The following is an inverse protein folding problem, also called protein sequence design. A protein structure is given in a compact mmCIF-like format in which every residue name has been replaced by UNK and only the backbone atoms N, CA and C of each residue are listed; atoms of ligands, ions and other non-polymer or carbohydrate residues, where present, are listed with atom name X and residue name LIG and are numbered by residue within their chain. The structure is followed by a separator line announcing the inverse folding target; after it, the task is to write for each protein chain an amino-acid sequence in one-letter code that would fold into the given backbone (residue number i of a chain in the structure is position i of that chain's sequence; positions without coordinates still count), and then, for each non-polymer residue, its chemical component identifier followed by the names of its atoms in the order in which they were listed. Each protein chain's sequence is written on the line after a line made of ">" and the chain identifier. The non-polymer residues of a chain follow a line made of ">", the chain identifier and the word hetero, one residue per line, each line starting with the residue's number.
data_IF_013045259125
#
_entry.id   IF_013045259125
#
_cell.length_a   1.000
_cell.length_b   1.000
_cell.length_c   1.000
_cell.angle_alpha   90.00
_cell.angle_beta   90.00
_cell.angle_gamma   90.00
#
_symmetry.space_group_name_H-M   'P 1'
#
loop_
_entity.id
_entity.type
_entity.pdbx_description
1 polymer ?
#
# COMPACT_ATOMS: atom_id res chain seq x y z
N UNK A 1 -1.98 10.70 -22.22
CA UNK A 1 -1.07 9.91 -20.77
C UNK A 1 0.49 9.18 -20.90
N UNK A 2 1.01 8.54 -20.36
CA UNK A 2 2.32 8.10 -20.54
C UNK A 2 2.35 6.78 -20.55
N UNK A 3 1.58 6.61 -19.23
CA UNK A 3 1.53 4.88 -18.82
C UNK A 3 0.41 4.47 -18.83
N UNK A 4 -0.01 3.07 -19.32
CA UNK A 4 -1.28 2.73 -19.45
C UNK A 4 -1.36 2.25 -18.51
N UNK A 5 -2.55 2.68 -17.78
CA UNK A 5 -3.15 1.79 -16.38
C UNK A 5 -5.07 1.96 -16.19
N UNK A 6 -5.34 1.50 -17.27
CA UNK A 6 -6.84 1.15 -17.95
C UNK A 6 -7.82 -0.20 -16.67
N UNK A 7 -6.82 -0.45 -16.16
CA UNK A 7 -7.92 -1.00 -14.30
C UNK A 7 -8.50 -0.24 -13.51
N UNK A 8 -7.27 1.00 -12.91
CA UNK A 8 -7.53 1.83 -12.51
C UNK A 8 -8.18 2.74 -12.69
N UNK A 9 -7.98 3.36 -14.11
CA UNK A 9 -8.72 4.60 -14.94
C UNK A 9 -10.46 3.95 -14.69
N UNK A 10 -10.70 2.91 -14.90
CA UNK A 10 -11.99 2.03 -14.60
C UNK A 10 -12.80 2.12 -12.98
N UNK A 11 -11.94 1.82 -12.44
CA UNK A 11 -12.15 1.75 -11.12
C UNK A 11 -12.29 3.21 -10.54
N UNK A 12 -11.66 4.25 -10.55
CA UNK A 12 -11.91 5.58 -10.81
C UNK A 12 -12.98 6.35 -11.62
N UNK A 13 -13.74 5.61 -12.93
CA UNK A 13 -14.63 6.11 -14.05
C UNK A 13 -15.67 5.75 -13.81
N UNK A 14 -15.83 4.47 -12.71
CA UNK A 14 -17.16 4.12 -11.80
C UNK A 14 -16.80 4.01 -10.46
N UNK A 15 -16.50 5.08 -9.90
CA UNK A 15 -16.53 5.97 -8.39
C UNK A 15 -16.13 7.26 -8.06
N UNK A 16 -15.61 7.42 -6.71
CA UNK A 16 -15.32 8.77 -6.80
C UNK A 16 -13.64 9.46 -6.58
N UNK A 17 -13.04 10.12 -7.63
CA UNK A 17 -12.01 10.31 -7.44
C UNK A 17 -11.93 11.60 -6.86
N UNK A 18 -10.76 11.90 -5.64
CA UNK A 18 -10.43 12.90 -4.88
C UNK A 18 -9.14 13.75 -5.58
N UNK A 19 -9.22 14.92 -5.98
CA UNK A 19 -8.24 15.67 -7.10
C UNK A 19 -7.12 16.48 -5.55
N UNK A 20 -7.71 16.55 -4.62
CA UNK A 20 -6.80 16.98 -3.22
C UNK A 20 -6.61 16.09 -2.31
N UNK A 21 -6.25 14.61 -2.19
CA UNK A 21 -5.99 13.57 -1.39
C UNK A 21 -4.13 14.08 -1.04
N UNK A 22 -4.05 13.90 0.29
CA UNK A 22 -3.03 14.18 0.69
C UNK A 22 -2.92 12.27 1.70
N UNK A 23 -1.20 12.30 1.94
CA UNK A 23 -0.56 11.39 2.16
C UNK A 23 -0.58 12.01 3.63
N UNK A 24 -0.37 10.78 4.60
CA UNK A 24 -0.26 11.28 5.73
C UNK A 24 1.37 11.59 6.12
N UNK A 25 2.26 11.53 5.02
CA UNK A 25 3.62 12.13 5.41
C UNK A 25 4.11 12.13 3.82
N UNK A 26 5.35 12.52 4.18
CA UNK A 26 5.51 12.18 2.18
C UNK A 26 6.69 10.84 1.91
N UNK A 27 7.12 10.50 3.23
CA UNK A 27 7.61 9.22 3.28
C UNK A 27 7.27 7.91 3.90
N UNK A 28 7.63 7.29 3.38
CA UNK A 28 6.39 5.88 3.93
C UNK A 28 6.23 5.17 5.38
N UNK A 29 6.97 5.40 5.86
CA UNK A 29 6.63 4.48 7.65
C UNK A 29 5.83 5.18 8.11
N UNK A 30 5.84 7.06 8.66
CA UNK A 30 4.81 7.79 9.10
C UNK A 30 3.57 7.90 8.20
N UNK A 31 3.51 8.05 7.39
CA UNK A 31 2.36 7.94 5.94
C UNK A 31 1.29 6.32 6.59
N UNK A 32 2.11 5.51 6.31
CA UNK A 32 1.34 4.23 7.00
C UNK A 32 1.28 3.99 8.05
N UNK A 33 1.50 4.52 9.41
CA UNK A 33 1.22 4.59 10.56
C UNK A 33 0.25 5.59 10.49
N UNK A 34 0.10 7.03 9.74
CA UNK A 34 -0.97 7.77 9.98
C UNK A 34 -2.34 7.00 9.47
N UNK A 35 -2.36 6.15 8.11
CA UNK A 35 -3.41 5.11 8.29
C UNK A 35 -3.99 4.28 8.55
N UNK A 36 -3.07 3.69 9.37
CA UNK A 36 -3.21 2.62 10.40
C UNK A 36 -4.06 3.18 11.57
N UNK A 37 -3.18 4.08 12.19
CA UNK A 37 -3.82 4.69 13.64
C UNK A 37 -5.17 5.64 13.73
N UNK A 38 -5.50 6.27 12.37
CA UNK A 38 -6.12 8.03 12.09
C UNK A 38 -5.37 8.89 12.69
N UNK A 39 -4.51 8.77 12.61
CA UNK A 39 -3.26 10.45 13.61
C UNK A 39 -2.76 11.00 12.02
N UNK A 40 -2.36 11.82 12.50
CA UNK A 40 -1.25 12.66 10.97
C UNK A 40 -0.24 12.28 12.33
N UNK A 41 1.24 13.09 11.48
CA UNK A 41 2.12 12.54 11.68
C UNK A 41 2.75 13.27 12.77
N UNK A 42 2.21 14.45 13.29
CA UNK A 42 2.46 15.10 14.45
C UNK A 42 1.87 13.94 15.61
N UNK A 43 1.05 13.37 15.76
CA UNK A 43 0.56 12.49 16.71
C UNK A 43 0.63 11.28 16.54
N UNK A 44 1.41 10.36 15.68
CA UNK A 44 1.76 9.56 15.42
C UNK A 44 3.22 9.10 15.88
N UNK A 45 3.25 7.27 16.48
CA UNK A 45 4.47 7.17 17.44
C UNK A 45 5.79 7.20 16.25
N UNK A 46 5.50 6.52 15.13
CA UNK A 46 6.27 6.48 13.98
C UNK A 46 6.45 7.90 13.13
N UNK A 47 7.16 8.82 12.83
CA UNK A 47 7.35 10.12 12.46
C UNK A 47 8.63 10.15 11.25
N UNK A 48 9.04 9.17 11.29
CA UNK A 48 10.24 8.93 9.85
C UNK A 48 10.04 7.17 9.82
N UNK A 49 10.95 7.01 8.36
CA UNK A 49 11.51 5.89 8.08
C UNK A 49 12.78 5.52 9.36
N UNK A 50 13.69 6.34 9.92
CA UNK A 50 14.87 6.54 10.50
C UNK A 50 14.41 7.35 11.63
N UNK A 51 15.07 6.65 12.96
CA UNK A 51 15.40 7.69 14.14
C UNK A 51 16.82 7.65 14.82
N UNK A 52 17.00 9.13 15.09
CA UNK A 52 18.22 9.19 15.48
C UNK A 52 18.59 8.84 17.45
N UNK A 53 17.45 8.86 17.76
CA UNK A 53 17.17 8.50 19.47
C UNK A 53 15.84 7.81 19.31
N UNK A 54 16.02 6.96 20.35
CA UNK A 54 14.78 5.93 20.15
C UNK A 54 15.01 4.83 19.97
N UNK A 55 13.74 3.99 19.65
CA UNK A 55 13.56 3.25 18.90
C UNK A 55 14.40 2.24 18.65
N UNK A 56 14.53 0.97 18.54
CA UNK A 56 15.27 -0.31 18.26
C UNK A 56 16.28 -0.35 17.29
N UNK A 57 17.16 -0.98 17.43
CA UNK A 57 18.62 -0.66 16.61
C UNK A 57 18.68 -2.25 15.65
N UNK A 58 19.08 -2.22 14.52
CA UNK A 58 18.81 -2.71 13.65
C UNK A 58 19.85 -2.49 12.32
N UNK A 59 19.45 -3.53 11.06
CA UNK A 59 21.08 -3.46 10.19
C UNK A 59 19.84 -3.25 9.24
N UNK A 60 20.40 -2.34 7.86
CA UNK A 60 20.06 -2.25 6.44
C UNK A 60 20.72 -2.44 5.05
N UNK A 61 21.19 -3.47 4.95
CA UNK A 61 22.29 -3.83 4.28
C UNK A 61 23.40 -4.44 5.66
N UNK A 62 24.33 -3.84 5.73
CA UNK A 62 25.39 -3.37 6.57
C UNK A 62 26.03 -2.30 7.50
N UNK A 63 24.83 -1.59 7.05
CA UNK A 63 24.52 -0.21 7.90
C UNK A 63 23.75 -0.66 8.68
N UNK A 64 24.02 0.20 10.20
CA UNK A 64 23.19 0.27 11.74
C UNK A 64 22.36 1.17 11.70
N UNK A 65 21.40 1.18 11.72
CA UNK A 65 20.03 1.73 11.51
C UNK A 65 18.88 1.76 12.62
N UNK A 66 18.50 2.98 13.62
CA UNK A 66 17.08 2.79 13.86
C UNK A 66 16.06 2.80 13.82
N UNK A 67 14.89 2.29 14.68
CA UNK A 67 13.61 2.59 13.70
C UNK A 67 12.69 2.28 14.85
N UNK A 68 11.43 3.97 15.22
CA UNK A 68 10.51 3.16 15.80
C UNK A 68 9.54 2.20 15.32
N UNK A 69 8.85 1.48 16.03
CA UNK A 69 7.29 0.75 16.22
C UNK A 69 6.61 0.99 16.96
N UNK A 70 5.45 0.64 16.32
CA UNK A 70 4.19 0.63 16.56
C UNK A 70 3.72 0.31 18.25
N UNK A 71 3.68 0.75 19.18
CA UNK A 71 3.41 0.75 20.56
C UNK A 71 2.33 -0.19 20.79
N UNK A 72 2.10 -0.36 21.53
CA UNK A 72 0.95 -1.95 21.88
C UNK A 72 -0.79 -1.17 22.20
N UNK A 73 -0.33 -0.06 22.78
CA UNK A 73 -1.34 1.27 22.61
C UNK A 73 -1.70 1.79 21.61
N UNK A 74 -1.30 1.96 20.30
CA UNK A 74 -1.47 2.24 19.19
C UNK A 74 -2.47 1.47 18.25
N UNK A 75 -4.09 1.60 18.34
CA UNK A 75 -5.12 1.18 17.85
C UNK A 75 -4.73 0.91 16.70
N UNK A 76 -4.69 -0.34 15.70
CA UNK A 76 -4.71 0.33 14.33
C UNK A 76 -6.29 -0.28 13.52
N UNK A 77 -6.33 0.09 12.49
CA UNK A 77 -7.54 0.21 12.04
C UNK A 77 -7.91 -1.61 11.58
N UNK A 78 -6.43 -2.04 11.61
CA UNK A 78 -7.06 -3.85 11.37
C UNK A 78 -7.48 -4.61 13.09
N UNK A 79 -7.03 -3.85 13.92
CA UNK A 79 -7.57 -4.15 15.14
C UNK A 79 -8.91 -3.56 15.30
N UNK A 80 -9.46 -2.33 14.47
CA UNK A 80 -10.67 -1.84 14.71
C UNK A 80 -11.91 -2.93 13.99
N UNK A 81 -11.44 -3.18 13.00
CA UNK A 81 -12.05 -4.23 12.42
C UNK A 81 -12.30 -5.26 12.68
N UNK A 82 -11.30 -5.71 12.89
CA UNK A 82 -11.27 -7.33 13.56
C UNK A 82 -12.14 -7.06 15.19
N UNK A 83 -11.78 -6.82 15.58
CA UNK A 83 -13.09 -6.04 16.58
C UNK A 83 -14.34 -6.36 16.57
N UNK A 84 -14.88 -5.98 14.91
CA UNK A 84 -16.27 -5.48 14.68
C UNK A 84 -16.82 -7.44 13.76
N UNK A 85 -15.51 -8.07 13.96
CA UNK A 85 -15.93 -9.30 13.24
C UNK A 85 -15.22 -9.53 12.03
N UNK A 86 -14.28 -8.67 11.65
CA UNK A 86 -13.65 -8.59 10.05
C UNK A 86 -12.82 -9.36 10.07
N UNK A 87 -12.91 -10.24 9.12
CA UNK A 87 -11.33 -10.95 8.72
C UNK A 87 -10.22 -10.48 8.07
N UNK A 88 -9.02 -10.02 8.61
CA UNK A 88 -8.03 -8.94 8.36
C UNK A 88 -6.98 -9.91 7.77
N UNK A 89 -6.89 -8.91 6.65
CA UNK A 89 -5.27 -9.68 6.06
C UNK A 89 -4.19 -8.06 5.54
N UNK A 90 -3.27 -8.33 5.97
CA UNK A 90 -2.12 -7.50 4.99
C UNK A 90 -1.29 -8.57 4.41
N UNK A 91 -1.39 -8.08 2.92
CA UNK A 91 0.07 -8.55 1.87
C UNK A 91 0.77 -7.48 1.33
N UNK A 92 1.97 -7.87 1.23
CA UNK A 92 2.95 -7.45 1.02
C UNK A 92 3.45 -6.00 2.16
N UNK A 93 3.66 -4.84 2.10
CA UNK A 93 4.35 -4.18 2.69
C UNK A 93 4.52 -3.79 4.26
N UNK A 94 5.09 -4.15 5.38
CA UNK A 94 4.63 -3.36 6.64
C UNK A 94 5.15 -2.19 7.28
N UNK A 95 6.10 -1.84 6.71
CA UNK A 95 7.27 -1.27 7.40
C UNK A 95 6.92 -0.47 8.96
N UNK A 96 6.23 -0.71 9.48
CA UNK A 96 5.70 -0.26 11.29
C UNK A 96 6.31 -1.66 11.98
N UNK A 97 6.77 -2.24 11.95
CA UNK A 97 6.91 -3.58 13.25
C UNK A 97 8.91 -2.42 13.73
N UNK A 98 9.50 -1.67 13.09
CA UNK A 98 11.01 -0.90 13.60
C UNK A 98 11.75 -2.00 14.74
N UNK A 99 11.90 -3.43 13.81
CA UNK A 99 12.49 -4.62 14.41
C UNK A 99 11.84 -4.88 15.98
N UNK A 100 10.68 -4.62 16.29
CA UNK A 100 10.14 -5.22 17.35
C UNK A 100 9.07 -6.70 17.15
N UNK A 101 9.61 -7.78 17.37
CA UNK A 101 8.69 -8.72 17.13
C UNK A 101 7.10 -8.49 17.52
N UNK A 102 7.07 -7.83 18.62
CA UNK A 102 5.38 -7.21 19.12
C UNK A 102 4.46 -6.59 18.47
N UNK A 103 5.73 -6.14 17.53
CA UNK A 103 4.58 -5.00 16.14
C UNK A 103 4.64 -5.54 15.12
N UNK A 104 4.69 -6.84 14.83
CA UNK A 104 4.32 -7.53 13.84
C UNK A 104 2.90 -7.11 13.55
N UNK A 105 2.52 -7.56 11.51
CA UNK A 105 0.68 -7.31 11.25
C UNK A 105 0.29 -8.33 12.61
N UNK A 106 0.31 -9.74 12.83
CA UNK A 106 -0.22 -10.53 13.92
C UNK A 106 -0.68 -9.81 14.57
N UNK A 107 -0.05 -8.78 15.60
CA UNK A 107 -0.13 -8.92 16.69
C UNK A 107 -0.44 -7.26 16.91
N UNK A 108 -1.02 -6.75 15.52
CA UNK A 108 -1.63 -5.22 15.35
C UNK A 108 -3.33 -5.62 14.23
N UNK A 109 -4.03 -6.94 14.97
CA UNK A 109 -5.23 -6.72 14.29
C UNK A 109 -5.58 -7.59 13.32
N UNK A 110 -4.38 -7.58 12.73
CA UNK A 110 -4.18 -8.99 11.18
C UNK A 110 -4.42 -9.72 11.62
N UNK A 111 -5.36 -10.98 10.97
CA UNK A 111 -5.42 -12.13 11.10
C UNK A 111 -4.87 -12.91 10.22
N UNK A 112 -4.10 -12.71 9.38
CA UNK A 112 -3.16 -12.99 8.07
C UNK A 112 -2.50 -12.20 7.79
N UNK A 113 -1.32 -12.51 7.48
CA UNK A 113 -0.37 -12.17 6.91
C UNK A 113 0.37 -12.48 5.89
N UNK A 114 0.86 -12.18 4.69
CA UNK A 114 1.63 -12.63 3.72
C UNK A 114 2.73 -11.28 2.78
N UNK A 115 4.21 -11.68 3.18
CA UNK A 115 5.03 -10.09 2.61
C UNK A 115 6.27 -10.25 3.45
N UNK A 116 6.07 -9.05 3.67
CA UNK A 116 7.43 -8.57 4.05
C UNK A 116 7.56 -7.30 5.44
N UNK A 117 7.82 -7.33 6.34
CA UNK A 117 8.18 -6.34 7.70
C UNK A 117 8.45 -5.06 7.21
N UNK A 118 9.02 -5.29 6.45
CA UNK A 118 9.34 -3.80 6.03
C UNK A 118 9.61 -3.39 4.43
N UNK A 119 10.22 -4.52 3.88
CA UNK A 119 9.91 -3.91 1.87
C UNK A 119 11.11 -4.74 1.98
N UNK A 120 10.43 -5.62 0.65
CA UNK A 120 11.67 -6.42 -0.58
C UNK A 120 12.94 -6.16 -0.34
N UNK A 121 13.44 -4.33 -0.40
CA UNK A 121 14.98 -4.20 -0.11
C UNK A 121 15.79 -4.51 0.42
N UNK A 122 15.15 -5.21 1.27
CA UNK A 122 15.54 -5.84 2.85
C UNK A 122 15.94 -7.23 2.62
N UNK A 123 15.11 -7.81 2.02
CA UNK A 123 15.44 -9.17 1.96
C UNK A 123 16.12 -9.48 0.57
N UNK A 124 17.52 -10.55 0.46
CA UNK A 124 18.22 -10.29 -0.37
C UNK A 124 18.15 -10.38 -1.42
N UNK A 125 18.71 -9.21 -2.70
CA UNK A 125 18.00 -9.20 -4.01
C UNK A 125 17.66 -10.26 -5.22
N UNK A 126 16.69 -10.52 -5.93
CA UNK A 126 16.38 -9.21 -6.84
C UNK A 126 15.09 -8.32 -5.63
N UNK A 127 14.89 -7.08 -6.09
CA UNK A 127 13.64 -6.36 -4.68
C UNK A 127 12.55 -7.35 -5.32
N UNK A 128 12.22 -7.25 -6.76
CA UNK A 128 10.90 -7.31 -7.69
C UNK A 128 10.80 -9.04 -7.66
N UNK A 129 11.82 -9.92 -7.37
CA UNK A 129 11.88 -11.23 -7.41
C UNK A 129 12.46 -12.10 -6.40
N UNK A 130 11.70 -11.95 -5.27
CA UNK A 130 11.97 -12.26 -3.65
C UNK A 130 12.38 -13.58 -3.79
N UNK A 131 13.29 -14.29 -2.79
CA UNK A 131 13.85 -15.71 -2.59
C UNK A 131 12.84 -16.10 -1.50
N UNK A 132 11.99 -15.45 -0.48
CA UNK A 132 11.60 -15.42 0.43
C UNK A 132 10.53 -14.46 0.56
N UNK A 133 9.39 -14.69 1.80
CA UNK A 133 8.60 -13.79 2.07
C UNK A 133 7.69 -14.14 3.47
N UNK A 134 7.37 -13.80 4.17
CA UNK A 134 6.59 -14.63 5.57
C UNK A 134 5.29 -15.05 5.06
N UNK A 135 4.85 -15.86 5.43
CA UNK A 135 3.54 -16.54 5.55
C UNK A 135 2.96 -16.67 7.17
N UNK A 136 2.44 -15.64 7.05
CA UNK A 136 1.94 -15.53 8.75
C UNK A 136 3.42 -15.06 9.62
N UNK A 137 3.33 -15.77 10.50
CA UNK A 137 4.85 -15.70 11.38
C UNK A 137 5.63 -16.58 10.46
N UNK A 138 5.80 -17.47 9.66
CA UNK A 138 6.97 -18.54 9.38
C UNK A 138 7.50 -17.85 8.15
N UNK A 139 8.86 -18.24 7.63
CA UNK A 139 9.76 -17.90 6.65
C UNK A 139 9.58 -18.85 5.43
N UNK A 140 8.80 -18.29 4.32
CA UNK A 140 8.72 -19.00 2.96
C UNK A 140 9.57 -19.04 1.74
N UNK A 141 9.80 -19.73 1.15
CA UNK A 141 11.00 -19.87 0.15
C UNK A 141 10.12 -19.69 -0.93
N UNK A 142 10.24 -18.76 -2.11
CA UNK A 142 9.59 -18.54 -3.39
C UNK A 142 10.28 -19.26 -4.26
N UNK A 143 10.02 -20.95 -4.95
CA UNK A 143 11.06 -21.63 -5.51
C UNK A 143 11.13 -20.96 -6.86
N UNK A 144 10.36 -20.38 -7.09
CA UNK A 144 10.25 -19.86 -8.87
C UNK A 144 10.85 -18.91 -9.14
N UNK A 145 11.85 -18.54 -7.69
CA UNK A 145 12.62 -17.13 -7.69
C UNK A 145 14.36 -17.76 -7.87
N UNK A 146 14.57 -19.37 -6.96
CA UNK A 146 15.56 -19.93 -6.38
C UNK A 146 16.53 -19.36 -7.27
N UNK A 147 18.05 -19.67 -7.26
CA UNK A 147 19.11 -19.23 -8.10
C UNK A 147 18.34 -18.21 -9.34
N UNK A 148 17.94 -17.00 -8.67
CA UNK A 148 18.34 -15.95 -9.75
C UNK A 148 17.28 -16.04 -10.86
N UNK A 149 16.17 -16.67 -11.17
CA UNK A 149 15.64 -17.51 -11.78
C UNK A 149 14.74 -16.10 -12.30
N UNK A 150 14.03 -15.14 -11.52
CA UNK A 150 12.97 -13.97 -11.78
C UNK A 150 12.27 -14.34 -12.39
N UNK A 151 11.41 -15.49 -12.00
CA UNK A 151 10.11 -15.61 -12.75
C UNK A 151 8.70 -15.40 -12.03
N UNK A 152 9.41 -15.31 -10.82
CA UNK A 152 7.89 -14.68 -10.36
C UNK A 152 7.70 -13.46 -9.87
N UNK A 153 7.23 -12.54 -10.08
CA UNK A 153 7.42 -10.87 -9.57
C UNK A 153 6.30 -10.85 -8.32
N UNK A 154 7.03 -10.19 -7.63
CA UNK A 154 6.27 -9.37 -6.30
C UNK A 154 4.78 -9.30 -6.50
N UNK A 155 5.03 -8.36 -7.30
CA UNK A 155 3.46 -7.71 -7.41
C UNK A 155 2.12 -8.64 -7.72
N UNK A 156 2.85 -10.37 -8.45
CA UNK A 156 2.02 -10.98 -8.82
C UNK A 156 1.65 -11.99 -7.37
N UNK A 157 2.94 -12.36 -6.73
CA UNK A 157 2.51 -13.02 -5.21
C UNK A 157 1.69 -12.45 -4.65
N UNK A 158 2.02 -10.98 -4.45
CA UNK A 158 1.12 -10.81 -3.43
C UNK A 158 -0.51 -10.24 -4.16
N UNK A 159 -0.57 -10.57 -5.29
CA UNK A 159 -2.06 -10.12 -5.89
C UNK A 159 -2.61 -12.14 -5.99
N UNK A 160 -1.78 -13.04 -6.00
CA UNK A 160 -2.38 -14.52 -5.95
C UNK A 160 -2.75 -14.58 -4.94
N UNK A 161 -1.83 -14.36 -3.19
CA UNK A 161 -2.46 -13.97 -2.10
C UNK A 161 -3.60 -13.75 -1.18
N UNK A 162 -3.23 -11.98 -2.31
CA UNK A 162 -4.53 -11.91 -2.08
C UNK A 162 -6.33 -12.21 -2.22
N UNK A 163 -6.02 -12.99 -3.23
CA UNK A 163 -7.23 -13.31 -4.50
C UNK A 163 -7.19 -14.66 -3.51
N UNK A 164 -6.00 -15.46 -3.14
CA UNK A 164 -6.78 -16.60 -2.12
C UNK A 164 -7.50 -16.16 -1.18
N UNK A 165 -7.05 -14.66 -0.60
CA UNK A 165 -7.34 -14.64 0.84
C UNK A 165 -8.73 -13.70 0.97
N UNK A 166 -9.56 -13.87 -0.20
CA UNK A 166 -10.48 -12.98 -0.90
C UNK A 166 -11.93 -14.63 -0.98
N UNK A 167 -11.04 -15.66 -1.42
CA UNK A 167 -11.90 -16.84 -1.75
C UNK A 167 -12.15 -17.21 -0.80
N UNK A 168 -11.18 -17.64 0.05
CA UNK A 168 -11.37 -18.14 1.90
C UNK A 168 -12.47 -17.43 2.73
N UNK A 169 -12.46 -15.99 2.11
CA UNK A 169 -13.33 -15.62 3.00
C UNK A 169 -14.55 -14.95 2.54
N UNK A 170 -14.34 -15.35 1.45
CA UNK A 170 -16.09 -14.67 0.59
C UNK A 170 -17.68 -14.61 1.51
N UNK A 171 -17.64 -15.65 2.42
CA UNK A 171 -18.88 -15.66 2.92
C UNK A 171 -18.63 -14.87 4.55
N UNK A 172 -17.56 -14.54 4.25
CA UNK A 172 -17.31 -13.69 5.70
C UNK A 172 -17.27 -12.03 5.33
N UNK A 173 -17.47 -10.78 6.20
CA UNK A 173 -16.59 -9.55 6.18
C UNK A 173 -15.45 -9.44 6.17
N UNK A 174 -14.46 -8.89 5.19
CA UNK A 174 -13.13 -8.90 4.99
C UNK A 174 -12.42 -7.41 5.03
N UNK A 175 -11.23 -7.47 5.66
CA UNK A 175 -10.57 -6.34 5.36
C UNK A 175 -9.34 -7.01 4.59
N UNK A 176 -8.63 -6.22 3.87
CA UNK A 176 -7.92 -6.60 3.21
C UNK A 176 -7.07 -5.42 2.58
N UNK A 177 -5.80 -5.14 3.56
CA UNK A 177 -4.44 -4.13 3.26
C UNK A 177 -3.98 -4.75 1.95
N UNK A 178 -3.98 -4.57 0.50
CA UNK A 178 -2.97 -4.54 0.07
C UNK A 178 -1.97 -3.54 -0.47
N UNK A 179 -0.91 -3.81 0.07
CA UNK A 179 0.47 -3.00 0.29
C UNK A 179 1.23 -2.73 -1.00
N UNK A 180 0.98 -2.87 -2.38
CA UNK A 180 2.04 -3.43 -2.96
C UNK A 180 3.46 -2.60 -3.20
N UNK A 181 4.46 -2.65 -3.69
CA UNK A 181 6.00 -2.01 -3.51
C UNK A 181 5.96 -1.13 -4.67
N UNK A 182 5.48 -1.68 -5.55
CA UNK A 182 5.29 -0.86 -7.09
C UNK A 182 4.77 0.66 -7.44
N UNK A 183 5.08 1.37 -7.78
CA UNK A 183 6.84 1.57 -8.37
C UNK A 183 7.99 1.75 -7.72
N UNK A 184 8.05 1.19 -6.50
CA UNK A 184 9.56 1.66 -5.32
C UNK A 184 10.78 1.32 -6.08
N UNK A 185 11.51 2.13 -6.07
CA UNK A 185 12.83 1.56 -6.61
C UNK A 185 13.43 0.47 -5.93
N UNK A 186 14.44 0.03 -6.50
CA UNK A 186 14.91 -0.34 -7.72
C UNK A 186 13.96 -0.57 -9.01
N UNK A 187 13.91 -0.54 -10.30
CA UNK A 187 12.62 -0.51 -11.48
C UNK A 187 12.96 -2.35 -11.64
N UNK A 188 13.12 -3.27 -10.98
CA UNK A 188 13.83 -4.18 -11.52
C UNK A 188 12.40 -4.91 -11.95
N UNK A 189 11.93 -4.44 -13.50
CA UNK A 189 10.87 -5.09 -14.53
C UNK A 189 11.57 -5.84 -15.37
N UNK A 190 11.65 -7.31 -15.91
CA UNK A 190 12.04 -7.86 -16.98
C UNK A 190 11.49 -7.76 -18.02
N UNK A 191 9.79 -7.44 -17.76
CA UNK A 191 8.78 -7.25 -19.26
C UNK A 191 8.58 -6.04 -19.06
N UNK A 192 9.15 -5.64 -20.07
CA UNK A 192 8.82 -3.88 -20.94
C UNK A 192 8.19 -3.82 -22.12
N UNK A 193 7.57 -4.83 -23.16
CA UNK A 193 7.10 -4.92 -24.21
C UNK A 193 5.63 -3.83 -24.20
N UNK A 194 5.19 -3.60 -23.45
CA UNK A 194 3.96 -2.48 -23.45
C UNK A 194 4.65 -1.28 -23.87
N UNK A 195 6.01 -0.75 -23.66
CA UNK A 195 6.71 0.35 -24.03
C UNK A 195 8.49 0.19 -24.92
N UNK A 196 8.28 -0.89 -25.49
CA UNK A 196 9.32 -1.11 -26.84
C UNK A 196 9.58 0.05 -27.69
N UNK A 197 8.60 0.44 -28.17
CA UNK A 197 8.48 1.25 -29.40
C UNK A 197 8.75 3.12 -29.12
N UNK A 198 8.95 3.30 -27.51
CA UNK A 198 8.85 4.45 -26.68
C UNK A 198 10.53 4.58 -27.00
N UNK A 199 10.86 5.92 -27.18
CA UNK A 199 11.91 6.45 -27.11
C UNK A 199 12.87 6.80 -25.64
N UNK A 200 12.04 5.86 -24.79
CA UNK A 200 12.57 6.12 -23.72
C UNK A 200 13.80 5.25 -23.22
N UNK A 201 14.67 5.75 -21.93
CA UNK A 201 15.49 5.21 -21.29
C UNK A 201 14.94 3.70 -21.12
N UNK A 202 15.58 2.51 -20.56
CA UNK A 202 15.26 1.16 -20.28
C UNK A 202 15.02 1.78 -18.54
N UNK A 203 15.66 2.75 -17.54
CA UNK A 203 14.97 2.62 -16.67
C UNK A 203 13.55 2.71 -16.42
N UNK A 204 13.08 4.20 -17.45
CA UNK A 204 11.68 4.89 -17.13
C UNK A 204 11.13 3.90 -18.34
N UNK A 205 11.23 3.05 -19.33
CA UNK A 205 10.44 1.84 -19.54
C UNK A 205 9.97 0.84 -18.36
N UNK A 206 10.98 0.07 -17.74
CA UNK A 206 10.94 -0.33 -16.64
C UNK A 206 10.06 0.26 -15.46
N UNK A 207 10.07 1.68 -15.02
CA UNK A 207 8.84 1.97 -14.23
C UNK A 207 7.84 2.06 -14.76
N UNK A 208 7.40 2.58 -15.76
CA UNK A 208 6.06 2.56 -16.65
C UNK A 208 5.33 1.34 -16.67
N UNK A 209 6.53 -0.08 -17.11
CA UNK A 209 6.35 -1.26 -16.75
C UNK A 209 5.91 -1.96 -15.28
N UNK A 210 6.13 -1.63 -14.89
CA UNK A 210 5.81 -1.56 -13.02
C UNK A 210 4.64 -1.13 -12.91
N UNK A 211 4.06 -0.38 -13.09
CA UNK A 211 2.93 0.59 -13.26
C UNK A 211 1.73 -0.10 -13.94
N UNK A 212 2.16 -0.31 -15.19
CA UNK A 212 1.20 -0.58 -15.96
C UNK A 212 1.30 -2.69 -15.15
N UNK A 213 1.89 -3.42 -15.02
CA UNK A 213 2.04 -4.31 -14.35
C UNK A 213 1.18 -4.77 -13.07
N UNK A 214 1.37 -3.69 -12.26
CA UNK A 214 0.98 -3.60 -10.96
C UNK A 214 -1.57 -2.92 -11.10
N UNK A 215 -1.44 -2.05 -12.16
CA UNK A 215 -2.47 -1.82 -12.94
C UNK A 215 -3.39 -3.32 -13.38
N UNK A 216 -2.43 -4.26 -14.43
CA UNK A 216 -2.92 -5.62 -14.68
C UNK A 216 -3.68 -6.55 -13.52
N UNK A 217 -2.85 -6.61 -12.34
CA UNK A 217 -2.86 -7.04 -11.32
C UNK A 217 -3.68 -6.68 -10.39
N UNK A 218 -4.18 -5.34 -10.24
CA UNK A 218 -5.68 -4.28 -9.73
C UNK A 218 -6.82 -4.81 -10.97
N UNK A 219 -6.65 -4.82 -11.71
CA UNK A 219 -7.12 -5.57 -13.01
C UNK A 219 -7.91 -7.45 -12.56
N UNK A 220 -6.93 -7.83 -12.56
CA UNK A 220 -7.28 -9.42 -12.19
C UNK A 220 -7.80 -9.58 -10.44
N UNK A 221 -7.57 -8.70 -9.44
CA UNK A 221 -7.99 -8.48 -7.83
C UNK A 221 -9.38 -8.38 -8.26
N UNK A 222 -10.61 -6.91 -9.33
CA UNK A 222 -11.52 -6.81 -9.50
C UNK A 222 -12.46 -7.85 -10.31
N UNK A 223 -11.77 -8.58 -10.91
CA UNK A 223 -12.13 -9.55 -12.13
C UNK A 223 -12.69 -10.56 -11.51
N UNK A 224 -11.77 -10.87 -9.89
CA UNK A 224 -12.05 -12.01 -9.06
C UNK A 224 -13.15 -11.78 -7.91
N UNK A 225 -13.73 -10.16 -7.62
CA UNK A 225 -14.66 -9.69 -6.61
C UNK A 225 -15.89 -10.28 -7.76
N UNK A 226 -15.56 -9.92 -9.20
CA UNK A 226 -16.98 -9.71 -9.82
C UNK A 226 -17.45 -11.53 -10.21
N UNK A 227 -16.53 -12.51 -10.14
CA UNK A 227 -16.30 -13.39 -10.49
C UNK A 227 -17.29 -14.27 -9.28
N UNK A 228 -17.18 -13.74 -8.13
CA UNK A 228 -17.52 -14.15 -6.60
C UNK A 228 -18.77 -13.61 -6.47
N UNK A 229 -19.01 -12.58 -6.82
CA UNK A 229 -20.18 -11.52 -6.97
C UNK A 229 -19.93 -10.58 -5.94
N UNK A 230 -19.24 -10.34 -5.00
CA UNK A 230 -18.83 -9.37 -4.17
C UNK A 230 -18.42 -8.42 -4.63
N UNK A 231 -18.50 -7.78 -5.88
CA UNK A 231 -17.63 -6.61 -6.46
C UNK A 231 -18.71 -5.40 -5.57
N UNK A 232 -20.13 -5.37 -5.58
CA UNK A 232 -21.02 -4.78 -4.74
C UNK A 232 -21.03 -4.62 -3.71
N UNK A 233 -20.65 -5.62 -2.97
CA UNK A 233 -20.14 -5.26 -1.50
C UNK A 233 -19.28 -5.56 -1.34
N UNK A 234 -18.11 -4.66 -1.77
CA UNK A 234 -16.82 -4.28 -1.63
C UNK A 234 -16.27 -2.81 -1.96
N UNK A 235 -15.89 -2.31 -0.27
CA UNK A 235 -15.39 -0.63 -1.10
C UNK A 235 -13.98 -0.67 -1.55
N UNK A 236 -13.58 -0.79 -2.33
CA UNK A 236 -12.17 -0.62 -3.28
C UNK A 236 -11.47 1.28 -2.92
N UNK A 237 -10.80 0.99 -1.76
CA UNK A 237 -9.86 2.20 -1.95
C UNK A 237 -8.86 2.17 -2.23
N UNK A 238 -8.52 2.52 -3.54
CA UNK A 238 -6.95 2.99 -4.26
C UNK A 238 -6.10 4.19 -4.19
N UNK A 239 -4.99 4.20 -2.93
CA UNK A 239 -4.15 5.49 -2.30
C UNK A 239 -2.86 5.09 -2.80
N UNK A 240 -1.86 6.36 -2.77
CA UNK A 240 -0.78 6.18 -2.47
C UNK A 240 0.59 6.73 -1.24
N UNK A 241 1.29 6.02 -0.22
CA UNK A 241 1.70 6.29 0.94
C UNK A 241 2.12 7.47 0.81
N UNK A 242 2.98 8.27 -0.22
CA UNK A 242 3.72 9.30 -0.49
C UNK A 242 3.74 9.87 -1.90
N UNK A 243 4.01 10.97 -2.56
CA UNK A 243 4.54 11.27 -4.02
C UNK A 243 5.74 10.77 -4.48
N UNK A 244 5.92 11.15 -5.78
CA UNK A 244 6.76 10.11 -6.69
C UNK A 244 8.26 10.19 -5.83
N UNK A 245 9.01 9.23 -6.43
CA UNK A 245 10.04 9.28 -5.71
C UNK A 245 11.08 10.17 -6.73
N UNK A 246 12.50 10.95 -6.17
CA UNK A 246 13.62 11.29 -7.31
C UNK A 246 14.07 10.37 -7.98
N UNK A 247 13.95 9.41 -7.76
CA UNK A 247 14.46 8.41 -8.72
C UNK A 247 13.58 7.90 -9.71
N UNK A 248 12.64 8.13 -9.84
CA UNK A 248 11.13 8.31 -10.90
C UNK A 248 11.48 9.26 -12.09
N UNK A 249 11.25 8.59 -13.40
CA UNK A 249 11.41 9.39 -14.27
C UNK A 249 10.39 10.94 -14.63
N UNK A 250 10.53 11.82 -13.34
CA UNK A 250 9.29 12.75 -13.27
C UNK A 250 9.06 13.81 -14.29
N UNK A 251 10.47 14.06 -15.37
CA UNK A 251 9.97 14.87 -16.56
C UNK A 251 9.91 14.64 -17.54
N UNK A 252 10.24 12.64 -18.30
CA UNK A 252 9.90 12.12 -19.02
C UNK A 252 8.29 11.88 -18.96
N UNK A 253 7.89 11.27 -18.13
CA UNK A 253 6.46 10.56 -17.39
C UNK A 253 5.66 11.64 -16.76
N UNK A 254 6.09 13.13 -16.61
CA UNK A 254 5.14 13.86 -16.13
C UNK A 254 4.53 13.48 -14.66
N UNK A 255 5.39 12.63 -13.58
CA UNK A 255 4.62 11.85 -12.77
C UNK A 255 4.23 12.43 -11.64
N UNK A 256 4.31 13.87 -11.46
CA UNK A 256 4.03 14.84 -10.32
C UNK A 256 3.51 15.84 -10.91
N UNK A 257 2.94 16.31 -12.14
CA UNK A 257 2.77 17.45 -13.00
C UNK A 257 3.48 18.45 -12.74
N UNK A 258 2.71 19.36 -12.34
CA UNK A 258 3.43 20.94 -12.22
C UNK A 258 3.68 21.08 -10.45
N UNK A 259 2.93 19.52 -9.74
CA UNK A 259 3.34 20.20 -8.15
C UNK A 259 4.62 20.30 -7.69
N UNK A 260 4.83 21.41 -6.82
CA UNK A 260 6.11 21.58 -6.15
C UNK A 260 7.17 20.24 -5.47
N UNK A 261 8.21 19.69 -5.32
CA UNK A 261 8.50 18.84 -4.21
C UNK A 261 8.59 17.12 -5.03
N UNK A 262 8.82 16.54 -4.22
CA UNK A 262 8.65 15.03 -4.68
C UNK A 262 8.98 14.10 -3.11
N UNK A 263 8.77 12.76 -3.13
CA UNK A 263 9.01 11.79 -1.87
C UNK A 263 9.83 12.68 -1.04
N UNK A 264 9.69 12.38 0.37
CA UNK A 264 10.50 12.99 1.63
C UNK A 264 10.39 14.43 1.50
N UNK A 265 9.53 15.20 0.66
CA UNK A 265 9.64 16.31 1.08
C UNK A 265 7.72 16.88 1.46
N UNK A 266 7.57 18.39 2.32
CA UNK A 266 6.06 18.40 2.27
C UNK A 266 4.84 19.44 1.82
N UNK A 267 5.95 19.63 0.36
CA UNK A 267 5.17 20.01 -0.85
C UNK A 267 4.45 18.76 -1.61
N UNK A 268 3.32 19.86 -2.27
CA UNK A 268 2.43 18.93 -2.80
C UNK A 268 3.03 17.83 -3.90
N UNK A 269 4.10 17.80 -4.44
CA UNK A 269 4.49 16.65 -5.34
C UNK A 269 5.08 15.84 -4.47
N UNK A 270 5.47 15.85 -2.86
CA UNK A 270 6.02 15.13 -1.89
C UNK A 270 4.49 13.94 -0.88
N UNK A 271 3.41 14.85 -1.07
CA UNK A 271 1.93 14.44 -0.29
C UNK A 271 1.12 14.31 -0.95
N UNK A 272 0.73 14.81 -1.53
CA UNK A 272 -0.48 14.95 -2.99
C UNK A 272 -0.29 13.58 -3.43
N UNK A 273 -1.78 12.95 -3.28
CA UNK A 273 -1.14 11.54 -4.25
C UNK A 273 -2.83 11.08 -4.44
N UNK A 274 -2.86 9.94 -5.46
CA UNK A 274 -4.25 9.44 -6.12
C UNK A 274 -5.02 9.28 -4.78
N UNK A 275 -5.97 8.83 -4.62
CA UNK A 275 -7.06 8.67 -3.89
C UNK A 275 -8.66 8.28 -4.77
N UNK A 276 -8.57 7.26 -4.47
CA UNK A 276 -9.83 6.65 -5.38
C UNK A 276 -10.87 6.04 -4.24
N UNK A 277 -11.97 5.95 -4.33
CA UNK A 277 -12.84 5.22 -3.46
C UNK A 277 -14.07 4.73 -4.64
N UNK A 278 -14.14 3.63 -4.49
CA UNK A 278 -15.32 2.89 -5.66
C UNK A 278 -16.00 1.41 -4.92
N UNK A 279 -17.43 1.58 -5.18
CA UNK A 279 -18.07 0.39 -4.51
C UNK A 279 -19.76 0.80 -5.77
N UNK A 280 -19.49 -0.05 -6.34
CA UNK A 280 -20.89 -0.08 -7.56
C UNK A 280 -22.39 0.24 -6.52
N UNK A 281 -23.09 0.85 -7.44
CA UNK A 281 -24.40 1.04 -6.89
C UNK A 281 -24.36 2.12 -5.38
N UNK A 282 -22.92 1.96 -4.67
CA UNK A 282 -23.37 2.85 -3.14
C UNK A 282 -22.50 4.00 -3.16
N UNK A 283 -21.29 4.31 -3.77
CA UNK A 283 -20.94 5.18 -4.06
C UNK A 283 -20.69 5.75 -5.33
N UNK A 284 -21.08 7.22 -5.36
CA UNK A 284 -20.94 8.29 -6.53
C UNK A 284 -20.24 8.37 -7.64
N UNK A 285 -20.60 8.13 -8.54
CA UNK A 285 -19.89 8.70 -9.63
C UNK A 285 -18.75 9.72 -10.12
N UNK A 286 -18.18 10.24 -9.69
CA UNK A 286 -18.01 11.95 -9.20
C UNK A 286 -16.19 12.07 -9.45
N UNK A 287 -15.80 13.17 -9.50
CA UNK A 287 -14.65 13.87 -9.25
C UNK A 287 -14.48 15.28 -8.31
N UNK A 288 -14.11 15.03 -6.96
CA UNK A 288 -14.38 15.93 -5.93
C UNK A 288 -13.05 16.74 -5.80
N UNK A 289 -13.32 17.88 -5.44
CA UNK A 289 -12.15 18.82 -4.64
C UNK A 289 -11.93 18.55 -3.25
N UNK A 290 -12.37 18.10 -2.77
CA UNK A 290 -12.85 18.14 -0.91
C UNK A 290 -11.21 17.84 -0.70
N UNK A 291 -10.89 18.22 0.29
CA UNK A 291 -9.52 18.16 1.37
C UNK A 291 -10.03 17.00 1.63
N UNK A 292 -8.95 15.42 1.47
CA UNK A 292 -9.21 13.89 1.97
C UNK A 292 -7.87 14.42 2.56
N UNK A 293 -7.53 12.56 3.16
CA UNK A 293 -6.06 12.50 3.70
C UNK A 293 -6.23 10.87 4.22
N UNK A 294 -4.97 10.20 4.26
CA UNK A 294 -4.74 8.51 4.77
C UNK A 294 -5.44 8.68 5.95
N UNK A 295 -5.02 9.21 7.40
CA UNK A 295 -5.78 8.91 8.43
C UNK A 295 -7.69 9.17 8.59
N UNK A 296 -8.59 9.62 7.29
CA UNK A 296 -9.75 9.59 7.16
C UNK A 296 -10.32 7.90 6.75
N UNK A 297 -9.47 7.35 6.82
CA UNK A 297 -9.61 5.90 6.05
C UNK A 297 -10.51 5.19 7.24
N UNK A 298 -9.51 5.55 8.31
CA UNK A 298 -9.98 4.64 9.84
C UNK A 298 -11.53 4.64 10.04
N UNK A 299 -11.41 6.64 10.31
CA UNK A 299 -13.27 6.35 11.06
C UNK A 299 -13.69 6.26 9.64
N UNK A 300 -13.70 6.20 8.93
CA UNK A 300 -14.68 6.16 7.54
C UNK A 300 -14.68 4.27 7.17
N UNK A 301 -13.95 3.71 7.59
CA UNK A 301 -13.94 2.46 7.28
C UNK A 301 -14.86 1.35 8.59
N UNK A 302 -14.54 2.40 9.87
CA UNK A 302 -15.25 2.37 11.02
C UNK A 302 -16.72 2.14 10.91
N UNK A 303 -17.25 3.41 10.58
CA UNK A 303 -18.25 3.67 10.04
C UNK A 303 -19.38 2.74 9.54
N UNK A 304 -18.55 2.40 8.21
CA UNK A 304 -18.74 1.37 7.01
C UNK A 304 -19.29 0.08 7.79
N UNK A 305 -18.35 -0.50 8.63
CA UNK A 305 -18.28 -1.57 9.20
C UNK A 305 -19.35 -1.59 10.86
N UNK A 306 -19.93 -0.61 10.84
CA UNK A 306 -20.75 -0.25 11.83
C UNK A 306 -19.61 -0.17 13.76
N UNK A 307 -18.44 0.53 12.99
CA UNK A 307 -17.52 0.20 14.30
C UNK A 307 -16.93 1.32 15.12
N UNK A 308 -17.88 2.30 14.66
CA UNK A 308 -17.44 3.75 15.22
C UNK A 308 -17.02 3.91 16.84
N UNK A 309 -17.39 2.86 17.65
CA UNK A 309 -17.43 2.53 19.32
C UNK A 309 -16.20 1.96 19.28
N UNK A 310 -15.45 1.03 18.61
CA UNK A 310 -14.46 0.81 18.56
C UNK A 310 -12.94 1.83 18.40
N UNK A 311 -13.42 2.92 17.62
CA UNK A 311 -12.29 3.24 17.48
C UNK A 311 -11.54 4.52 18.69
N UNK A 312 -10.23 4.44 18.54
CA UNK A 312 -9.66 5.18 19.28
C UNK A 312 -9.93 6.69 19.70
N UNK A 313 -10.10 7.28 21.13
CA UNK A 313 -10.06 8.47 21.42
C UNK A 313 -9.36 9.79 20.78
N UNK A 314 -8.06 9.14 20.68
CA UNK A 314 -7.06 9.92 20.14
C UNK A 314 -6.91 9.57 18.45
N UNK A 315 -7.49 10.27 17.40
CA UNK A 315 -7.98 10.32 16.18
C UNK A 315 -7.79 11.87 15.71
N UNK A 316 -7.16 11.99 14.23
CA UNK A 316 -7.19 13.37 13.64
C UNK A 316 -8.02 13.24 12.40
N UNK A 317 -8.19 11.96 11.52
CA UNK A 317 -9.45 11.46 10.74
C UNK A 317 -10.91 11.45 11.18
N UNK A 318 -10.92 11.70 10.01
CA UNK A 318 -13.04 12.28 10.22
C UNK A 318 -13.88 11.31 8.98
N UNK A 319 -14.71 11.18 9.01
CA UNK A 319 -15.56 10.53 8.59
C UNK A 319 -15.64 10.95 6.65
N UNK A 320 -15.68 10.37 5.85
CA UNK A 320 -15.57 10.97 4.60
C UNK A 320 -17.07 11.06 3.71
#
# INVERSE_FOLDING_TARGET
>A
QYIQTPNIDQVAATGTSFTQAYAGSGISSPSRCSLMTGRNSGNTTIRDNFCVEGGIEGFKGKNKIRRMHLLPNDTTLATVLSAAGYRTCLVNKWHLDGFNPEATPLNRGFHEFYGWLISTAHSNDPYYYPYWRFNNDKLENIKENEGDKRIKHNTDISTDDAIKFIQRNKENPFFLYLAYDAPHEPYNMEETAWYDEEEWDMNTKRYASLVTHMDQAIGRLVAELDRLGLRENTVIIFASDNGAAKQAPLDVLGCKGTLKGMKGTLYEGGIRVPFIVNQPGKVAVQKLDNIVYLPDVMPTLADIAQATDKLPTRRNGINL
#
